data_IF_184192865440
#
_entry.id   IF_184192865440
#
_cell.length_a   1.000
_cell.length_b   1.000
_cell.length_c   1.000
_cell.angle_alpha   90.00
_cell.angle_beta   90.00
_cell.angle_gamma   90.00
#
_symmetry.space_group_name_H-M   'P 1'
#
loop_
_entity.id
_entity.type
_entity.pdbx_description
1 polymer ?
#
# COMPACT_ATOMS: atom_id res chain seq x y z
N UNK A 1 58.27 -62.50 -11.10
CA UNK A 1 56.93 -62.87 -9.85
C UNK A 1 57.13 -61.32 -9.84
N UNK A 2 56.69 -60.25 -10.33
CA UNK A 2 56.72 -58.79 -9.74
C UNK A 2 55.48 -58.10 -10.00
N UNK A 3 54.09 -57.71 -9.26
CA UNK A 3 53.24 -57.42 -9.46
C UNK A 3 53.27 -55.72 -9.51
N UNK A 4 53.06 -55.16 -10.87
CA UNK A 4 53.12 -54.33 -10.71
C UNK A 4 51.35 -53.34 -10.34
N UNK A 5 51.71 -52.53 -9.57
CA UNK A 5 50.06 -51.75 -8.83
C UNK A 5 49.91 -50.52 -9.48
N UNK A 6 49.16 -50.29 -10.79
CA UNK A 6 49.05 -49.06 -11.59
C UNK A 6 47.94 -48.49 -10.69
N UNK A 7 48.58 -47.07 -10.10
CA UNK A 7 48.08 -46.24 -9.71
C UNK A 7 47.06 -45.52 -10.74
N UNK A 8 45.58 -45.15 -10.55
CA UNK A 8 44.71 -44.40 -11.56
C UNK A 8 44.62 -43.21 -10.34
N UNK A 9 45.13 -41.99 -11.11
CA UNK A 9 45.11 -40.95 -11.02
C UNK A 9 43.65 -40.48 -11.30
N UNK A 10 42.61 -39.88 -10.23
CA UNK A 10 41.09 -39.38 -10.39
C UNK A 10 41.29 -38.29 -10.91
N UNK A 11 40.65 -37.52 -12.13
CA UNK A 11 41.38 -35.96 -12.18
C UNK A 11 40.10 -35.10 -10.93
N UNK A 12 40.17 -34.56 -10.17
CA UNK A 12 39.56 -33.66 -9.46
C UNK A 12 39.04 -32.73 -10.38
N UNK A 13 37.76 -32.91 -10.79
CA UNK A 13 36.67 -31.74 -11.90
C UNK A 13 36.39 -30.72 -10.84
N UNK A 14 36.89 -29.33 -10.42
CA UNK A 14 36.63 -28.30 -9.64
C UNK A 14 35.32 -27.55 -10.40
N UNK A 15 33.88 -27.96 -10.18
CA UNK A 15 32.84 -27.33 -10.43
C UNK A 15 32.57 -25.97 -10.56
N UNK A 16 33.38 -25.00 -11.08
CA UNK A 16 32.97 -23.40 -11.04
C UNK A 16 31.68 -23.36 -10.91
N UNK A 17 30.86 -22.92 -9.86
CA UNK A 17 29.55 -22.75 -9.43
C UNK A 17 29.30 -21.16 -9.80
N UNK A 18 29.12 -20.71 -10.71
CA UNK A 18 28.96 -19.63 -11.07
C UNK A 18 27.80 -19.37 -11.00
N UNK A 19 27.32 -18.69 -9.68
CA UNK A 19 26.18 -17.44 -9.33
C UNK A 19 25.85 -16.43 -10.30
N UNK A 20 25.31 -16.53 -11.32
CA UNK A 20 24.59 -15.53 -11.85
C UNK A 20 23.28 -14.83 -10.65
N UNK A 21 24.43 -14.09 -10.41
CA UNK A 21 22.87 -12.85 -9.84
C UNK A 21 22.33 -11.78 -10.74
N UNK A 22 20.94 -12.12 -10.47
CA UNK A 22 20.33 -11.42 -11.30
C UNK A 22 19.87 -10.32 -10.39
N UNK A 23 20.69 -9.42 -11.27
CA UNK A 23 20.23 -8.18 -11.05
C UNK A 23 19.14 -7.77 -11.61
N UNK A 24 17.99 -7.85 -11.23
CA UNK A 24 17.05 -6.87 -11.70
C UNK A 24 17.04 -5.31 -12.31
N UNK A 25 17.23 -5.65 -13.12
CA UNK A 25 17.14 -3.77 -13.74
C UNK A 25 16.03 -3.21 -13.46
N UNK A 26 16.73 -2.17 -12.15
CA UNK A 26 16.00 -1.11 -12.11
C UNK A 26 15.23 -0.06 -13.26
N UNK A 27 14.17 -0.15 -13.44
CA UNK A 27 13.22 0.38 -14.50
C UNK A 27 13.88 1.31 -14.55
N UNK A 28 14.39 2.03 -15.77
CA UNK A 28 14.56 3.82 -15.63
C UNK A 28 13.27 4.35 -15.71
N UNK A 29 13.15 4.93 -14.05
CA UNK A 29 12.10 5.77 -14.04
C UNK A 29 12.39 7.36 -14.45
N UNK A 30 11.27 7.50 -14.99
CA UNK A 30 12.21 9.47 -15.19
C UNK A 30 10.82 10.18 -14.56
N UNK A 31 11.28 11.17 -14.03
CA UNK A 31 10.62 12.00 -13.08
C UNK A 31 9.79 13.20 -13.98
N UNK A 32 8.38 13.55 -13.66
CA UNK A 32 7.12 13.85 -14.53
C UNK A 32 6.99 13.08 -15.66
N UNK A 33 7.38 11.57 -15.74
CA UNK A 33 6.86 10.84 -16.52
C UNK A 33 5.78 9.58 -15.72
N UNK A 34 6.92 8.95 -15.11
CA UNK A 34 5.91 8.12 -14.23
C UNK A 34 5.78 8.10 -12.51
N UNK A 35 6.57 9.16 -12.06
CA UNK A 35 6.57 9.54 -10.88
C UNK A 35 6.70 11.43 -10.86
N UNK A 36 6.32 11.84 -10.10
CA UNK A 36 6.71 13.08 -9.28
C UNK A 36 7.66 13.42 -7.84
N UNK A 37 8.29 14.15 -7.85
CA UNK A 37 8.89 14.40 -6.53
C UNK A 37 8.35 15.49 -5.60
N UNK A 38 8.24 14.45 -4.63
CA UNK A 38 7.68 15.72 -3.38
C UNK A 38 9.17 16.76 -2.74
N UNK A 39 8.77 18.00 -2.77
CA UNK A 39 9.65 18.86 -2.43
C UNK A 39 9.28 19.75 -1.71
N UNK A 40 9.52 19.93 0.00
CA UNK A 40 10.43 18.99 0.41
C UNK A 40 9.44 17.64 0.77
N UNK A 41 10.48 16.51 1.06
CA UNK A 41 9.94 15.20 1.53
C UNK A 41 9.09 15.30 2.62
N UNK A 42 8.53 14.22 2.67
CA UNK A 42 7.44 14.39 4.20
C UNK A 42 8.06 13.02 4.93
N UNK A 43 8.02 13.09 6.24
CA UNK A 43 8.52 12.03 7.10
C UNK A 43 7.74 11.10 7.16
N UNK A 44 8.02 9.86 7.13
CA UNK A 44 6.64 8.39 7.20
C UNK A 44 7.10 8.56 8.64
N UNK A 45 5.96 7.45 8.56
CA UNK A 45 5.56 6.79 10.19
C UNK A 45 5.74 5.16 10.37
N UNK A 46 6.98 5.07 9.72
CA UNK A 46 7.41 3.36 9.51
C UNK A 46 8.43 3.04 10.41
N UNK A 47 8.59 1.92 11.16
CA UNK A 47 9.46 1.28 11.61
C UNK A 47 11.17 1.58 10.98
N UNK A 48 11.94 1.86 11.34
CA UNK A 48 13.49 2.01 11.20
C UNK A 48 13.80 0.65 10.03
N UNK A 49 14.21 0.97 9.29
CA UNK A 49 14.66 -0.14 7.73
C UNK A 49 13.33 0.17 7.13
N UNK A 50 12.09 0.38 7.32
CA UNK A 50 11.08 0.42 6.27
C UNK A 50 11.02 1.34 5.33
N UNK A 51 10.55 1.06 4.24
CA UNK A 51 9.92 1.80 2.91
C UNK A 51 8.76 2.29 3.10
N UNK A 52 7.78 3.37 3.43
CA UNK A 52 6.55 3.41 3.49
C UNK A 52 5.95 3.51 2.26
N UNK A 53 5.01 2.72 1.83
CA UNK A 53 3.84 2.97 0.45
C UNK A 53 2.82 3.40 0.98
N UNK A 54 2.35 4.17 0.29
CA UNK A 54 1.19 4.81 0.99
C UNK A 54 -0.11 4.64 -0.49
N UNK A 55 -0.88 3.97 -0.52
CA UNK A 55 -1.93 4.13 -1.26
C UNK A 55 -3.20 5.00 -0.34
N UNK A 56 -3.40 6.07 -1.45
CA UNK A 56 -4.14 7.75 -0.93
C UNK A 56 -5.78 6.55 -1.89
N UNK A 57 -6.88 7.00 -1.24
CA UNK A 57 -7.97 5.81 -1.66
C UNK A 57 -9.56 6.48 -1.45
N UNK A 58 -10.06 6.32 -2.31
CA UNK A 58 -11.79 6.42 -1.60
C UNK A 58 -12.55 5.51 -2.10
N UNK A 59 -13.45 5.58 -1.10
CA UNK A 59 -14.05 3.94 -1.57
C UNK A 59 -15.53 4.24 -2.19
N UNK A 60 -15.87 5.43 -2.51
CA UNK A 60 -16.69 5.92 -3.81
C UNK A 60 -15.81 5.74 -4.93
N UNK A 61 -14.69 5.50 -5.13
CA UNK A 61 -13.68 5.72 -6.07
C UNK A 61 -13.70 4.14 -7.25
N UNK A 62 -14.53 4.13 -8.18
CA UNK A 62 -14.41 2.87 -9.19
C UNK A 62 -12.80 2.66 -9.28
N UNK A 63 -11.92 3.03 -9.44
CA UNK A 63 -10.75 2.84 -9.90
C UNK A 63 -9.99 2.12 -8.46
N UNK A 64 -10.04 3.03 -7.56
CA UNK A 64 -9.26 2.24 -6.30
C UNK A 64 -10.66 0.91 -5.98
N UNK A 65 -11.70 0.68 -6.07
CA UNK A 65 -12.44 -0.73 -5.95
C UNK A 65 -11.67 -1.55 -6.74
N UNK A 66 -11.08 -1.79 -8.02
CA UNK A 66 -10.55 -2.30 -8.91
C UNK A 66 -9.52 -2.37 -8.58
N UNK A 67 -8.71 -1.90 -8.52
CA UNK A 67 -6.90 -1.54 -7.73
C UNK A 67 -7.10 -2.19 -6.27
N UNK A 68 -8.22 -2.46 -5.36
CA UNK A 68 -8.08 -3.28 -4.01
C UNK A 68 -7.48 -4.69 -3.84
N UNK A 69 -8.04 -4.96 -5.26
CA UNK A 69 -7.67 -6.79 -4.98
C UNK A 69 -6.23 -7.14 -5.91
N UNK A 70 -5.95 -6.19 -6.24
CA UNK A 70 -4.73 -6.60 -6.51
C UNK A 70 -3.24 -6.04 -5.89
N UNK A 71 -4.02 -5.07 -5.51
CA UNK A 71 -2.70 -4.58 -4.02
C UNK A 71 -2.86 -5.20 -2.91
N UNK A 72 -3.91 -5.93 -2.60
CA UNK A 72 -3.64 -7.16 -1.67
C UNK A 72 -3.25 -8.59 -2.36
N UNK A 73 -2.97 -8.58 -3.38
CA UNK A 73 -2.03 -10.08 -4.30
C UNK A 73 -0.74 -8.99 -3.80
N UNK A 74 -0.53 -7.87 -4.13
CA UNK A 74 1.01 -7.43 -4.61
C UNK A 74 1.51 -7.47 -2.92
N UNK A 75 0.85 -7.05 -1.97
CA UNK A 75 0.94 -6.84 -0.70
C UNK A 75 1.10 -8.66 -0.07
N UNK A 76 0.83 -9.55 -0.67
CA UNK A 76 1.11 -10.84 -0.21
C UNK A 76 2.15 -11.72 -1.05
N UNK A 77 2.51 -11.08 -1.88
CA UNK A 77 3.45 -11.99 -2.70
C UNK A 77 4.19 -11.12 -3.88
N UNK A 78 4.27 -9.85 -4.13
CA UNK A 78 5.06 -8.94 -4.63
C UNK A 78 5.41 -7.46 -4.55
N UNK A 79 5.35 -7.62 -2.85
CA UNK A 79 5.70 -6.58 -2.25
C UNK A 79 7.14 -7.20 -1.70
N UNK A 80 8.09 -6.08 -1.81
CA UNK A 80 9.66 -5.92 -1.56
C UNK A 80 9.28 -6.37 0.06
N UNK A 81 10.54 -7.39 0.95
CA UNK A 81 10.30 -7.48 2.44
C UNK A 81 10.53 -6.36 3.24
N UNK A 82 11.40 -5.09 2.59
CA UNK A 82 11.45 -4.17 3.57
C UNK A 82 10.61 -2.65 3.62
N UNK A 83 9.31 -3.27 2.51
CA UNK A 83 8.23 -2.33 2.00
C UNK A 83 7.02 -2.49 3.56
N UNK A 84 6.27 -1.56 3.82
CA UNK A 84 5.02 -1.16 4.56
C UNK A 84 4.01 -0.76 3.62
N UNK A 85 3.39 -1.24 3.58
CA UNK A 85 2.19 -0.73 2.83
C UNK A 85 1.00 0.18 3.41
N UNK A 86 0.97 0.86 3.73
CA UNK A 86 -0.55 2.05 4.25
C UNK A 86 -1.44 2.28 3.37
N UNK A 87 -2.58 2.23 3.81
CA UNK A 87 -4.11 2.78 3.09
C UNK A 87 -4.44 4.23 3.48
N UNK A 88 -4.59 4.99 3.20
CA UNK A 88 -4.73 6.21 3.92
C UNK A 88 -6.26 6.64 2.70
N UNK A 89 -7.40 7.05 3.39
CA UNK A 89 -8.20 8.02 2.75
C UNK A 89 -7.70 9.19 2.26
N UNK A 90 -8.80 9.95 1.02
CA UNK A 90 -8.64 10.89 0.50
C UNK A 90 -9.63 11.82 1.25
N UNK A 91 -9.11 13.68 1.65
CA UNK A 91 -9.96 14.14 2.28
C UNK A 91 -10.21 15.44 1.94
N UNK A 92 -10.48 15.77 1.02
CA UNK A 92 -10.39 17.26 0.03
C UNK A 92 -12.05 17.74 0.43
N UNK A 93 -13.39 17.68 0.87
CA UNK A 93 -14.85 17.30 0.49
C UNK A 93 -15.67 16.45 2.10
N UNK A 94 -16.52 16.71 1.93
CA UNK A 94 -17.29 16.09 3.70
C UNK A 94 -17.64 15.07 3.13
N UNK A 95 -18.18 14.36 1.92
CA UNK A 95 -18.23 13.41 1.41
C UNK A 95 -16.90 12.24 1.40
N UNK A 96 -15.83 12.78 1.10
CA UNK A 96 -14.47 12.16 1.32
C UNK A 96 -14.25 11.93 3.40
N UNK A 97 -13.80 12.82 3.91
CA UNK A 97 -13.78 12.99 5.05
C UNK A 97 -15.03 11.41 5.91
N UNK A 98 -16.15 11.76 5.22
CA UNK A 98 -17.37 10.76 5.98
C UNK A 98 -16.74 9.08 5.60
N UNK A 99 -16.53 9.20 4.23
CA UNK A 99 -15.74 8.08 3.87
C UNK A 99 -13.93 7.56 5.19
N UNK A 100 -13.70 8.74 5.46
CA UNK A 100 -12.49 8.56 6.03
C UNK A 100 -12.40 7.89 7.58
N UNK A 101 -13.68 8.62 8.15
CA UNK A 101 -14.08 8.08 9.56
C UNK A 101 -14.24 6.72 9.56
N UNK A 102 -15.20 6.64 8.64
CA UNK A 102 -15.56 5.09 8.30
C UNK A 102 -14.70 4.29 8.88
N UNK A 103 -13.58 4.39 7.82
CA UNK A 103 -11.92 3.37 7.26
C UNK A 103 -11.55 3.35 8.44
N UNK A 104 -11.37 4.64 9.41
CA UNK A 104 -10.65 5.14 10.85
C UNK A 104 -11.37 4.31 12.04
N UNK A 105 -12.57 3.91 11.91
CA UNK A 105 -13.52 3.46 12.62
C UNK A 105 -13.42 1.69 12.50
N UNK A 106 -13.32 1.26 11.60
CA UNK A 106 -13.28 -0.41 10.77
C UNK A 106 -11.87 -0.02 11.67
N UNK A 107 -11.00 0.50 11.50
CA UNK A 107 -9.72 0.12 11.66
C UNK A 107 -9.36 -0.13 12.76
N UNK A 108 -9.45 1.04 14.12
CA UNK A 108 -9.93 1.22 15.47
C UNK A 108 -10.59 0.07 16.18
N UNK A 109 -11.82 0.04 15.77
CA UNK A 109 -12.75 -1.88 15.81
C UNK A 109 -11.82 -2.86 15.52
N UNK A 110 -10.54 -3.07 15.06
CA UNK A 110 -9.66 -4.05 14.66
C UNK A 110 -10.54 -4.96 13.62
N UNK A 111 -11.68 -4.48 12.76
CA UNK A 111 -12.69 -5.35 11.79
C UNK A 111 -11.40 -5.09 10.02
N UNK A 112 -10.72 -5.49 10.07
CA UNK A 112 -10.05 -4.82 8.91
C UNK A 112 -10.70 -5.67 7.69
N UNK A 113 -11.41 -6.92 7.59
CA UNK A 113 -12.45 -7.08 6.93
C UNK A 113 -13.61 -6.35 6.17
N UNK A 114 -13.93 -5.73 7.28
CA UNK A 114 -14.90 -4.34 6.52
C UNK A 114 -14.42 -3.44 5.56
N UNK A 115 -12.93 -3.66 5.35
CA UNK A 115 -12.52 -2.36 4.28
C UNK A 115 -13.23 -3.13 3.07
N UNK A 116 -12.69 -4.26 2.43
CA UNK A 116 -13.08 -4.95 1.46
C UNK A 116 -14.40 -4.65 1.44
N UNK A 117 -15.52 -5.04 2.47
CA UNK A 117 -16.80 -4.96 2.30
C UNK A 117 -17.88 -3.90 2.28
N UNK A 118 -16.79 -2.55 2.88
CA UNK A 118 -17.38 -1.02 2.46
C UNK A 118 -17.53 -0.72 0.91
N UNK A 119 -16.40 -1.03 0.48
CA UNK A 119 -16.11 -1.11 -1.10
C UNK A 119 -17.06 -2.02 -1.55
N UNK A 120 -17.62 -3.03 -1.36
CA UNK A 120 -18.61 -3.63 -1.86
C UNK A 120 -20.16 -3.17 -1.58
N UNK A 121 -19.80 -2.58 -0.79
CA UNK A 121 -21.33 -1.67 -0.26
C UNK A 121 -21.67 -0.77 -1.34
N UNK A 122 -20.36 0.16 -1.39
CA UNK A 122 -20.46 1.17 -2.01
C UNK A 122 -20.64 1.17 -3.65
N UNK A 123 -19.79 0.34 -4.26
CA UNK A 123 -19.75 0.45 -5.85
C UNK A 123 -20.49 -0.56 -5.97
N UNK A 124 -21.03 -1.66 -5.28
CA UNK A 124 -21.69 -2.74 -6.24
C UNK A 124 -23.11 -3.05 -5.84
N UNK A 125 -23.34 -2.95 -4.64
CA UNK A 125 -25.06 -1.98 -3.61
C UNK A 125 -25.36 -1.42 -3.74
N UNK A 126 -24.89 -0.05 -4.18
CA UNK A 126 -25.29 0.93 -4.29
C UNK A 126 -25.73 1.96 -2.89
N UNK A 127 -25.03 1.47 -2.04
CA UNK A 127 -25.51 2.43 -0.92
C UNK A 127 -24.41 2.61 -0.32
N UNK A 128 -24.09 3.94 -0.40
CA UNK A 128 -23.21 5.07 -0.66
C UNK A 128 -22.37 5.58 0.90
N UNK A 129 -22.60 5.17 2.04
CA UNK A 129 -22.29 5.31 3.20
C UNK A 129 -21.96 7.11 3.45
N UNK A 130 -23.06 7.78 2.92
CA UNK A 130 -22.71 9.19 2.96
C UNK A 130 -22.94 9.91 4.63
N UNK A 131 -23.85 8.90 5.49
CA UNK A 131 -23.98 9.46 6.37
C UNK A 131 -24.09 8.48 7.82
N UNK A 132 -23.77 9.22 9.26
CA UNK A 132 -23.36 8.24 10.42
C UNK A 132 -24.22 7.21 10.51
N UNK A 133 -25.57 7.42 10.28
CA UNK A 133 -26.61 6.47 10.36
C UNK A 133 -26.41 5.35 9.49
N UNK A 134 -26.08 5.68 8.38
CA UNK A 134 -26.07 4.45 7.22
C UNK A 134 -24.69 3.82 7.39
N UNK A 135 -23.60 4.34 8.04
CA UNK A 135 -22.68 3.90 8.23
C UNK A 135 -22.95 2.87 9.73
N UNK A 136 -23.49 3.68 10.81
CA UNK A 136 -24.15 2.98 11.98
C UNK A 136 -24.73 1.54 11.53
N UNK A 137 -25.59 1.50 10.44
CA UNK A 137 -26.42 0.27 9.93
C UNK A 137 -25.68 -0.13 9.35
N UNK A 138 -24.98 -0.28 8.59
CA UNK A 138 -23.55 -0.54 8.05
C UNK A 138 -22.68 -1.50 8.68
N UNK A 139 -22.26 -1.03 10.02
CA UNK A 139 -21.46 -1.67 10.96
C UNK A 139 -22.10 -2.80 11.99
N UNK A 140 -23.52 -2.16 12.33
CA UNK A 140 -24.49 -2.99 13.10
C UNK A 140 -24.36 -4.32 12.56
N UNK A 141 -24.95 -4.09 11.19
CA UNK A 141 -25.75 -5.60 10.29
C UNK A 141 -24.03 -6.59 9.93
N UNK A 142 -22.99 -5.99 10.97
CA UNK A 142 -21.47 -6.95 10.64
C UNK A 142 -21.06 -7.12 11.71
N UNK A 143 -21.42 -7.03 13.15
CA UNK A 143 -21.12 -7.57 14.53
C UNK A 143 -21.23 -6.53 14.98
N UNK A 144 -20.76 -5.44 14.89
CA UNK A 144 -20.42 -4.23 15.29
C UNK A 144 -21.72 -3.62 16.66
N UNK A 145 -21.01 -3.64 18.04
CA UNK A 145 -22.80 -3.04 18.84
C UNK A 145 -22.74 -1.70 18.28
N UNK A 146 -23.84 -1.40 18.93
CA UNK A 146 -24.35 0.13 18.56
C UNK A 146 -23.06 1.19 19.34
N UNK A 147 -23.09 0.53 20.55
CA UNK A 147 -22.36 0.99 21.60
C UNK A 147 -20.81 1.11 21.22
N UNK A 148 -19.95 0.08 20.62
CA UNK A 148 -19.06 0.18 20.12
C UNK A 148 -18.65 1.30 18.95
N UNK A 149 -19.75 1.18 18.26
CA UNK A 149 -19.82 2.18 17.17
C UNK A 149 -19.46 3.67 17.57
N UNK A 150 -20.71 3.65 18.65
CA UNK A 150 -21.19 5.01 18.69
C UNK A 150 -19.55 5.68 19.60
N UNK A 151 -19.13 5.07 20.60
CA UNK A 151 -17.62 5.00 21.16
C UNK A 151 -16.14 5.51 20.12
N UNK A 152 -17.07 4.62 19.01
CA UNK A 152 -15.54 4.82 18.25
C UNK A 152 -15.27 5.91 17.43
N UNK A 153 -16.69 5.93 16.59
CA UNK A 153 -16.56 6.83 15.41
C UNK A 153 -16.36 8.61 15.60
N UNK A 154 -17.05 8.59 17.06
CA UNK A 154 -16.52 10.36 17.23
C UNK A 154 -15.15 9.92 18.63
N UNK A 155 -14.87 8.79 18.77
CA UNK A 155 -13.36 8.99 19.73
C UNK A 155 -12.10 9.32 18.85
N UNK A 156 -11.10 9.75 20.35
CA UNK A 156 -10.06 10.92 20.01
C UNK A 156 -8.94 9.90 18.96
N UNK A 157 -9.11 8.76 19.27
CA UNK A 157 -8.25 7.35 18.18
C UNK A 157 -8.49 7.69 16.38
N UNK A 158 -9.89 7.77 16.27
CA UNK A 158 -10.40 8.21 14.96
C UNK A 158 -10.22 9.51 14.57
N UNK A 159 -10.42 10.60 15.56
CA UNK A 159 -10.25 12.11 15.14
C UNK A 159 -8.80 12.22 15.03
N UNK A 160 -8.04 11.57 15.86
CA UNK A 160 -6.38 11.59 15.20
C UNK A 160 -6.26 11.14 14.55
N UNK A 161 -6.45 10.26 14.13
CA UNK A 161 -5.91 9.84 13.05
C UNK A 161 -6.89 10.38 11.54
N UNK A 162 -8.18 10.92 11.26
CA UNK A 162 -8.47 11.99 10.49
C UNK A 162 -7.47 13.39 10.34
N UNK A 163 -7.20 13.95 11.82
CA UNK A 163 -6.30 15.25 11.71
C UNK A 163 -5.04 14.69 10.44
N UNK A 164 -4.42 13.46 10.83
CA UNK A 164 -2.99 13.54 10.84
C UNK A 164 -3.13 12.99 8.67
N UNK A 165 -4.68 12.80 8.91
CA UNK A 165 -5.09 12.00 7.05
C UNK A 165 -5.05 13.20 6.43
N UNK A 166 -5.86 14.20 7.49
CA UNK A 166 -5.95 15.67 6.46
C UNK A 166 -4.31 16.36 6.63
N UNK A 167 -3.56 16.09 7.13
CA UNK A 167 -2.04 16.95 6.89
C UNK A 167 -1.70 15.95 5.96
N UNK A 168 -1.59 14.90 6.00
CA UNK A 168 -1.01 14.06 5.17
C UNK A 168 -1.32 14.39 3.38
N UNK A 169 -2.62 14.62 3.48
CA UNK A 169 -3.29 14.69 1.97
C UNK A 169 -2.70 15.51 1.40
N UNK A 170 -2.39 17.04 2.31
CA UNK A 170 -2.44 18.37 1.91
C UNK A 170 -0.51 18.04 1.71
N UNK A 171 -0.21 17.77 2.29
CA UNK A 171 1.69 17.69 2.12
C UNK A 171 1.72 16.85 0.91
N UNK A 172 1.09 15.86 0.90
CA UNK A 172 1.23 15.15 -0.49
C UNK A 172 0.92 15.32 -1.65
N UNK A 173 -0.21 17.40 -1.58
CA UNK A 173 -0.71 17.51 -2.89
C UNK A 173 -1.56 16.57 -3.46
N UNK A 174 -2.43 15.98 -2.38
CA UNK A 174 -3.21 14.48 -3.07
C UNK A 174 -4.56 15.50 -3.72
N UNK A 175 -4.87 15.21 -5.06
CA UNK A 175 -5.91 15.74 -6.12
C UNK A 175 -6.88 14.77 -6.47
N UNK A 176 -6.33 13.43 -6.64
CA UNK A 176 -6.87 12.38 -7.15
C UNK A 176 -6.85 11.22 -6.53
N UNK A 177 -7.69 10.23 -6.68
CA UNK A 177 -7.59 8.85 -5.75
C UNK A 177 -7.88 7.59 -7.32
N UNK A 178 -7.16 6.47 -7.32
CA UNK A 178 -5.90 6.33 -6.46
C UNK A 178 -4.84 6.82 -6.29
N UNK A 179 -3.71 6.97 -5.63
CA UNK A 179 -2.62 7.94 -5.76
C UNK A 179 -2.10 7.13 -5.02
N UNK A 180 -0.60 6.86 -5.21
CA UNK A 180 0.05 6.05 -4.62
C UNK A 180 1.77 7.21 -4.02
N UNK A 181 2.01 7.23 -2.83
CA UNK A 181 3.06 7.83 -2.46
C UNK A 181 4.16 6.90 -2.12
N UNK A 182 5.11 7.42 -2.02
CA UNK A 182 6.53 6.14 -2.10
C UNK A 182 7.28 7.21 -1.32
N UNK A 183 7.42 6.64 0.15
CA UNK A 183 8.67 7.27 1.26
C UNK A 183 8.52 8.58 1.43
N UNK A 184 7.17 9.15 1.43
CA UNK A 184 6.91 10.49 1.78
C UNK A 184 7.51 11.09 0.10
N UNK A 185 8.46 10.78 -0.63
CA UNK A 185 9.09 11.55 -1.83
C UNK A 185 8.98 11.40 -3.01
N UNK A 186 8.14 10.57 -3.19
CA UNK A 186 7.38 10.07 -4.67
C UNK A 186 6.00 9.69 -4.73
N UNK A 187 5.54 10.73 -5.73
CA UNK A 187 4.01 10.61 -5.84
C UNK A 187 4.01 9.92 -7.42
N UNK A 188 2.86 8.66 -7.98
CA UNK A 188 2.73 7.84 -8.66
C UNK A 188 1.59 7.58 -9.03
N UNK A 189 0.84 7.12 -9.52
CA UNK A 189 -0.90 6.69 -10.21
C UNK A 189 -0.66 5.73 -11.04
N UNK A 190 -1.69 4.97 -11.95
CA UNK A 190 -1.82 4.03 -12.63
C UNK A 190 -1.42 4.60 -14.32
N UNK A 191 -2.23 5.94 -14.32
CA UNK A 191 -1.86 6.99 -15.36
C UNK A 191 -0.51 7.22 -15.90
N UNK A 192 0.31 7.32 -14.64
CA UNK A 192 1.48 7.88 -14.84
C UNK A 192 2.20 6.57 -15.10
N UNK A 193 2.36 5.29 -14.62
CA UNK A 193 2.84 4.38 -14.59
C UNK A 193 2.53 3.79 -16.04
N UNK A 194 1.69 4.21 -16.59
CA UNK A 194 0.92 3.75 -17.87
C UNK A 194 0.35 2.46 -17.84
N UNK A 195 -0.26 1.73 -16.64
CA UNK A 195 -1.28 0.46 -16.18
C UNK A 195 -1.44 0.26 -14.48
N UNK A 196 -2.26 -0.10 -14.37
CA UNK A 196 -2.05 -0.74 -12.97
C UNK A 196 -0.93 -1.64 -12.80
N UNK A 197 -0.76 -2.21 -13.96
CA UNK A 197 0.17 -3.65 -13.34
C UNK A 197 1.39 -3.01 -13.17
N UNK A 198 1.80 -1.81 -14.61
CA UNK A 198 2.66 -0.89 -14.15
C UNK A 198 3.31 -0.60 -12.59
N UNK A 199 2.16 0.39 -12.39
CA UNK A 199 2.31 0.29 -11.18
C UNK A 199 3.08 0.01 -9.72
N UNK A 200 2.91 -1.34 -9.97
CA UNK A 200 3.39 -2.07 -8.96
C UNK A 200 4.84 -2.38 -9.33
N UNK A 201 5.33 -2.32 -10.51
CA UNK A 201 6.91 -2.32 -11.13
C UNK A 201 7.40 -0.84 -10.91
N UNK A 202 6.36 0.36 -10.73
CA UNK A 202 6.67 1.42 -10.59
C UNK A 202 7.04 1.59 -9.11
N UNK A 203 6.07 1.29 -8.51
CA UNK A 203 5.83 1.35 -6.64
C UNK A 203 7.35 0.63 -6.54
N UNK A 204 7.68 -0.79 -6.84
CA UNK A 204 8.94 -1.66 -6.64
C UNK A 204 9.76 -0.69 -6.61
N UNK A 205 10.15 -0.26 -7.83
CA UNK A 205 11.69 0.73 -8.71
C UNK A 205 11.96 1.80 -7.58
N UNK A 206 10.25 2.49 -7.16
CA UNK A 206 10.99 3.40 -6.25
C UNK A 206 11.26 3.53 -4.68
N UNK A 207 10.39 2.03 -4.25
CA UNK A 207 10.59 1.88 -2.94
C UNK A 207 12.37 1.01 -3.17
N UNK A 208 12.83 0.62 -3.76
CA UNK A 208 14.44 -0.15 -4.09
C UNK A 208 15.43 1.39 -4.38
N UNK A 209 15.12 2.56 -4.54
CA UNK A 209 15.68 3.76 -4.40
C UNK A 209 16.15 4.36 -2.82
N UNK A 210 15.13 3.96 -2.20
CA UNK A 210 15.09 4.40 -0.73
C UNK A 210 16.23 3.18 -0.49
N UNK A 211 17.03 3.47 0.48
CA UNK A 211 18.11 3.09 0.97
C UNK A 211 16.66 2.71 2.59
N UNK A 212 17.12 1.66 3.52
CA UNK A 212 16.26 1.61 4.57
C UNK A 212 17.26 2.31 5.51
N UNK A 213 16.27 2.99 6.27
CA UNK A 213 16.55 4.31 7.18
C UNK A 213 17.63 3.19 8.35
N UNK A 214 19.09 3.61 8.21
CA UNK A 214 19.92 3.10 9.00
C UNK A 214 20.24 3.28 10.48
#
# INVERSE_FOLDING_TARGET
>A
MNNLIARLARPLVAGLVVLAGSSALAADLTEGVQYKSLRPAVPTNVAPGKVEVVEVFWYACGHCYLLEPKLAAWEKKGKPANVQLVRMPAMWNEVLKTHARLFYTIEVLGKPQLHDEAFREINVRGNRLETPEKIEAFLTARGVSKADFQKTFTGFAVESKLARAADLNKRYRITSTPTVVVNGKYVTDASMAGSEDKLFEVMNALAAREKPAS
#
